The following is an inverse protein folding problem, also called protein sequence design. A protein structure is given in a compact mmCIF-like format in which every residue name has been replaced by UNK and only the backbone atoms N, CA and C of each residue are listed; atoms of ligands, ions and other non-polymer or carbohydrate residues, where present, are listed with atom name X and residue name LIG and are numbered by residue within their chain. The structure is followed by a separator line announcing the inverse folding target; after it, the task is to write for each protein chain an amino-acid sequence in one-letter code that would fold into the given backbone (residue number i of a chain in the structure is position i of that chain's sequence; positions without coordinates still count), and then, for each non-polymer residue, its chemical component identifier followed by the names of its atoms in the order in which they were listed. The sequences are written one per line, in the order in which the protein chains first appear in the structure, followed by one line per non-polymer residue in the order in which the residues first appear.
data_IF_563647734945
#
_entry.id   IF_563647734945
#
_cell.length_a   1.000
_cell.length_b   1.000
_cell.length_c   1.000
_cell.angle_alpha   90.00
_cell.angle_beta   90.00
_cell.angle_gamma   90.00
#
_symmetry.space_group_name_H-M   'P 1'
#
loop_
_entity.id
_entity.type
_entity.pdbx_description
1 polymer ?
#
# COMPACT_ATOMS: atom_id res chain seq x y z
N UNK A 1 4.19 -8.17 27.01
CA UNK A 1 5.78 -8.34 26.76
C UNK A 1 5.73 -7.77 25.11
N UNK A 2 6.41 -7.24 24.78
CA UNK A 2 6.74 -6.71 23.33
C UNK A 2 8.45 -7.06 23.01
N UNK A 3 8.56 -8.14 22.50
CA UNK A 3 9.56 -8.47 21.89
C UNK A 3 10.32 -8.01 20.71
N UNK A 4 11.56 -7.29 20.79
CA UNK A 4 12.03 -7.06 19.64
C UNK A 4 12.75 -8.15 19.24
N UNK A 5 12.63 -8.20 17.61
CA UNK A 5 12.96 -9.39 16.78
C UNK A 5 14.17 -8.69 16.20
N UNK A 6 14.15 -7.81 15.57
CA UNK A 6 15.47 -7.48 14.90
C UNK A 6 15.06 -6.03 13.84
N UNK A 7 15.81 -4.81 13.41
CA UNK A 7 15.65 -3.84 12.84
C UNK A 7 15.59 -4.29 11.67
N UNK A 8 16.24 -5.36 10.94
CA UNK A 8 16.17 -6.22 9.57
C UNK A 8 15.04 -7.07 9.30
N UNK A 9 14.35 -7.57 9.71
CA UNK A 9 13.53 -8.39 9.92
C UNK A 9 12.27 -8.55 8.86
N UNK A 10 11.45 -6.99 9.01
CA UNK A 10 10.33 -7.00 8.64
C UNK A 10 10.47 -5.93 7.30
N UNK A 11 11.49 -5.99 5.80
CA UNK A 11 11.71 -5.16 4.81
C UNK A 11 10.32 -5.52 4.15
N UNK A 12 9.68 -4.11 3.58
CA UNK A 12 8.79 -4.78 2.66
C UNK A 12 9.51 -3.22 0.69
N UNK A 13 9.72 -4.18 0.17
CA UNK A 13 9.74 -3.05 -1.15
C UNK A 13 9.25 -2.19 -1.66
N UNK A 14 9.70 -1.10 -1.93
CA UNK A 14 8.83 0.03 -1.75
C UNK A 14 8.96 0.44 -3.40
N UNK A 15 7.72 0.97 -4.30
CA UNK A 15 7.61 0.86 -5.59
C UNK A 15 8.76 2.23 -6.43
N UNK A 16 8.87 2.18 -7.39
CA UNK A 16 9.84 3.13 -7.63
C UNK A 16 8.68 4.69 -7.44
N UNK A 17 9.37 5.51 -6.83
CA UNK A 17 8.72 6.69 -5.88
C UNK A 17 8.30 8.07 -7.34
N UNK A 18 8.73 7.89 -8.32
CA UNK A 18 8.05 8.45 -9.36
C UNK A 18 7.15 7.29 -10.49
N UNK A 19 7.35 6.40 -10.43
CA UNK A 19 6.84 5.38 -11.11
C UNK A 19 5.58 4.43 -10.86
N UNK A 20 5.90 4.26 -9.24
CA UNK A 20 4.55 3.81 -8.70
C UNK A 20 5.91 2.24 -8.98
N UNK A 21 6.19 1.97 -10.07
CA UNK A 21 6.48 0.06 -10.35
C UNK A 21 7.46 -0.96 -9.33
N UNK A 22 6.57 -1.81 -9.51
CA UNK A 22 7.24 -2.71 -8.40
C UNK A 22 8.36 -3.72 -9.31
N UNK A 23 9.20 -4.09 -8.18
CA UNK A 23 10.37 -4.70 -8.93
C UNK A 23 9.44 -6.09 -9.52
N UNK A 24 10.37 -6.74 -10.13
CA UNK A 24 9.89 -8.45 -10.79
C UNK A 24 9.87 -9.42 -10.01
N UNK A 25 8.34 -10.08 -9.65
CA UNK A 25 8.50 -11.33 -8.86
C UNK A 25 7.14 -10.27 -8.06
N UNK A 26 7.28 -8.76 -7.28
CA UNK A 26 6.34 -9.08 -6.46
C UNK A 26 5.17 -8.03 -7.22
N UNK A 27 4.15 -8.01 -6.42
CA UNK A 27 2.81 -7.34 -6.45
C UNK A 27 2.61 -6.11 -5.71
N UNK A 28 1.90 -5.35 -6.49
CA UNK A 28 1.59 -3.64 -6.10
C UNK A 28 0.42 -4.10 -5.15
N UNK A 29 0.57 -3.45 -3.91
CA UNK A 29 0.01 -3.04 -2.58
C UNK A 29 -0.74 -1.61 -2.40
N UNK A 30 -2.29 -1.69 -2.37
CA UNK A 30 -2.74 -0.45 -2.62
C UNK A 30 -3.51 0.00 -0.94
N UNK A 31 -2.76 1.14 -0.26
CA UNK A 31 -3.23 1.41 0.90
C UNK A 31 -4.52 2.89 1.08
N UNK A 32 -5.37 2.70 1.41
CA UNK A 32 -6.00 3.39 0.99
C UNK A 32 -7.33 3.44 2.62
N UNK A 33 -6.89 5.02 3.69
CA UNK A 33 -7.71 5.29 4.26
C UNK A 33 -9.11 5.81 4.20
N UNK A 34 -9.51 5.78 5.17
CA UNK A 34 -11.08 6.08 4.90
C UNK A 34 -11.59 7.41 5.44
N UNK A 35 -10.44 8.26 5.97
CA UNK A 35 -10.69 9.52 5.58
C UNK A 35 -11.61 9.98 7.22
N UNK A 36 -11.68 9.21 8.17
CA UNK A 36 -12.81 9.43 9.11
C UNK A 36 -12.36 9.25 10.71
N UNK A 37 -12.64 9.84 11.57
CA UNK A 37 -12.34 9.88 12.74
C UNK A 37 -11.75 8.79 13.41
N UNK A 38 -12.69 7.75 13.38
CA UNK A 38 -12.02 6.19 13.79
C UNK A 38 -10.77 5.48 12.83
N UNK A 39 -10.22 6.31 11.73
CA UNK A 39 -9.14 5.98 11.12
C UNK A 39 -8.94 4.65 10.63
N UNK A 40 -9.51 4.00 9.66
CA UNK A 40 -9.28 2.68 8.93
C UNK A 40 -8.41 2.82 7.56
N UNK A 41 -7.33 1.84 7.99
CA UNK A 41 -6.52 1.39 6.45
C UNK A 41 -7.17 0.46 5.92
N UNK A 42 -7.47 0.31 4.41
CA UNK A 42 -7.62 -0.85 3.87
C UNK A 42 -6.68 -1.36 3.36
N UNK A 43 -5.90 -2.25 3.22
CA UNK A 43 -5.18 -3.16 1.69
C UNK A 43 -5.70 -3.79 1.12
N UNK A 44 -5.00 -3.61 -0.20
CA UNK A 44 -5.49 -4.38 -1.26
C UNK A 44 -4.74 -4.72 -1.90
N UNK A 45 -4.18 -5.52 -3.22
CA UNK A 45 -3.70 -6.04 -4.08
C UNK A 45 -4.56 -5.94 -5.13
N UNK A 46 -6.00 -5.54 -5.22
CA UNK A 46 -6.80 -5.35 -6.57
C UNK A 46 -7.15 -3.52 -6.88
N UNK A 47 -6.61 -3.22 -8.49
CA UNK A 47 -6.60 -2.04 -8.63
C UNK A 47 -8.48 -1.61 -8.87
N UNK A 48 -8.99 -2.49 -9.25
CA UNK A 48 -10.35 -2.09 -9.41
C UNK A 48 -11.43 -2.09 -7.88
N UNK A 49 -10.45 -2.78 -6.34
CA UNK A 49 -11.14 -2.39 -5.00
C UNK A 49 -10.44 -0.95 -5.17
N UNK A 50 -9.29 -0.40 -5.60
CA UNK A 50 -8.52 0.52 -5.15
C UNK A 50 -9.50 1.27 -5.87
N UNK A 51 -9.76 1.83 -7.32
CA UNK A 51 -10.68 2.65 -7.75
C UNK A 51 -12.19 2.78 -7.06
N UNK A 52 -12.47 1.71 -6.80
CA UNK A 52 -13.76 1.51 -6.24
C UNK A 52 -13.95 2.51 -4.78
N UNK A 53 -12.66 1.86 -4.25
CA UNK A 53 -13.12 2.77 -2.69
C UNK A 53 -12.33 4.27 -2.68
N UNK A 54 -11.86 4.95 -4.06
CA UNK A 54 -11.78 6.23 -4.03
C UNK A 54 -12.60 6.79 -4.65
N UNK A 55 -13.87 6.03 -5.50
CA UNK A 55 -15.13 6.69 -5.92
C UNK A 55 -16.38 7.08 -4.58
N UNK A 56 -15.33 6.06 -3.31
CA UNK A 56 -16.19 6.21 -2.01
C UNK A 56 -15.75 7.21 -1.33
N UNK A 57 -14.78 8.07 -1.27
CA UNK A 57 -14.11 8.95 -0.81
C UNK A 57 -12.92 8.39 0.06
N UNK A 58 -12.46 7.36 -0.03
CA UNK A 58 -11.51 6.78 0.89
C UNK A 58 -10.39 7.59 -0.35
N UNK A 59 -9.06 7.89 0.77
CA UNK A 59 -7.70 8.79 0.69
C UNK A 59 -6.67 7.86 -0.01
N UNK A 60 -6.21 7.18 -1.26
CA UNK A 60 -5.11 6.32 -1.22
C UNK A 60 -3.79 6.98 -1.33
N UNK A 61 -2.84 6.27 -0.71
CA UNK A 61 -1.50 6.75 0.08
C UNK A 61 -0.54 5.84 -0.53
N UNK A 62 0.52 6.38 -1.43
CA UNK A 62 1.31 5.95 -2.40
C UNK A 62 2.52 6.63 -3.24
N UNK A 63 2.94 6.23 -4.28
CA UNK A 63 3.78 6.27 -5.29
C UNK A 63 2.85 6.33 -6.55
N UNK A 64 3.27 7.47 -7.21
CA UNK A 64 3.12 7.14 -8.72
C UNK A 64 1.99 7.46 -9.12
N UNK A 65 1.61 7.25 -10.27
CA UNK A 65 0.23 7.39 -11.01
C UNK A 65 -0.84 6.58 -10.60
N UNK A 66 -0.45 5.50 -10.26
CA UNK A 66 -1.18 4.29 -9.70
C UNK A 66 -1.50 4.31 -8.30
N UNK A 67 -0.59 5.48 -7.00
CA UNK A 67 -0.24 5.35 -5.79
C UNK A 67 -0.46 4.01 -5.07
N UNK A 68 0.80 3.48 -5.15
CA UNK A 68 1.43 2.15 -4.75
C UNK A 68 1.91 2.74 -3.59
N UNK A 69 1.30 1.97 -2.69
CA UNK A 69 2.20 1.94 -1.10
C UNK A 69 3.27 1.22 -0.84
N UNK A 70 3.33 -0.09 -1.58
CA UNK A 70 4.29 -1.20 -1.14
C UNK A 70 3.80 -2.07 -2.15
N UNK A 71 5.36 -2.89 -2.46
CA UNK A 71 5.58 -3.74 -3.09
C UNK A 71 5.51 -5.65 -2.45
N UNK A 72 4.51 -6.17 -2.11
CA UNK A 72 4.21 -7.89 -1.88
C UNK A 72 4.99 -8.91 -2.51
N UNK A 73 5.75 -9.79 -1.94
CA UNK A 73 6.45 -11.04 -2.62
C UNK A 73 4.80 -11.44 -3.23
N UNK A 74 5.14 -12.24 -4.17
CA UNK A 74 4.22 -12.63 -5.33
C UNK A 74 3.80 -14.37 -4.52
#
# INVERSE_FOLDING_TARGET
MFIYEAPNVFYINLPGPISGTCPAGSVPVYRLWNARVDTNHRYTTSASVRDAMLARGYVAEGYGPDIVDMCAPQ
#
